data_IF_576763165955
#
_entry.id   IF_576763165955
#
_cell.length_a   1.000
_cell.length_b   1.000
_cell.length_c   1.000
_cell.angle_alpha   90.00
_cell.angle_beta   90.00
_cell.angle_gamma   90.00
#
_symmetry.space_group_name_H-M   'P 1'
#
loop_
_entity.id
_entity.type
_entity.pdbx_description
1 polymer ?
#
# COMPACT_ATOMS: atom_id res chain seq x y z
N UNK A 1 26.81 8.44 -10.91
CA UNK A 1 25.66 8.33 -10.07
C UNK A 1 24.35 10.00 -10.25
N UNK A 2 23.72 9.77 -11.20
CA UNK A 2 22.87 10.79 -11.68
C UNK A 2 21.43 10.43 -10.60
N UNK A 3 21.62 11.17 -9.39
CA UNK A 3 20.70 10.75 -8.36
C UNK A 3 19.64 11.87 -8.52
N UNK A 4 19.41 12.69 -9.77
CA UNK A 4 18.36 13.48 -10.07
C UNK A 4 17.85 12.69 -11.53
N UNK A 5 16.61 11.68 -11.31
CA UNK A 5 15.75 11.41 -12.09
C UNK A 5 14.81 11.56 -11.54
N UNK A 6 13.51 12.46 -12.43
CA UNK A 6 12.14 13.24 -12.08
C UNK A 6 11.30 11.94 -11.20
N UNK A 7 11.23 10.75 -11.51
CA UNK A 7 10.75 9.88 -10.76
C UNK A 7 11.23 9.42 -9.24
N UNK A 8 12.54 9.84 -8.71
CA UNK A 8 12.97 9.42 -7.75
C UNK A 8 13.06 11.25 -7.21
N UNK A 9 12.81 11.80 -7.87
CA UNK A 9 12.75 13.15 -6.81
C UNK A 9 10.83 12.86 -6.00
N UNK A 10 9.79 12.17 -7.24
CA UNK A 10 9.12 12.50 -7.11
C UNK A 10 8.61 11.18 -5.67
N UNK A 11 9.55 10.38 -5.38
CA UNK A 11 9.50 9.54 -4.75
C UNK A 11 9.87 10.04 -3.01
N UNK A 12 10.82 10.72 -3.52
CA UNK A 12 11.26 11.44 -2.14
C UNK A 12 10.23 12.60 -1.50
N UNK A 13 9.81 13.50 -2.34
CA UNK A 13 8.60 14.18 -2.18
C UNK A 13 7.54 13.68 -1.71
N UNK A 14 7.02 12.34 -2.16
CA UNK A 14 5.63 11.43 -1.35
C UNK A 14 6.21 11.16 -0.08
N UNK A 15 7.74 10.74 0.08
CA UNK A 15 8.50 10.61 1.87
C UNK A 15 8.10 11.63 2.73
N UNK A 16 8.11 13.23 2.22
CA UNK A 16 8.51 14.19 2.59
C UNK A 16 7.04 14.79 3.02
N UNK A 17 6.07 14.00 2.37
CA UNK A 17 4.63 14.67 2.31
C UNK A 17 3.97 13.65 3.57
N UNK A 18 4.16 12.44 3.09
CA UNK A 18 3.47 11.52 4.44
C UNK A 18 3.52 11.85 5.88
N UNK A 19 4.60 12.72 6.54
CA UNK A 19 5.07 13.28 7.53
C UNK A 19 3.62 15.10 7.85
N UNK A 20 3.95 15.37 6.61
CA UNK A 20 3.13 16.44 6.35
C UNK A 20 1.43 16.43 6.43
N UNK A 21 1.02 15.38 5.78
CA UNK A 21 -0.13 14.71 5.91
C UNK A 21 -0.35 14.15 6.89
N UNK A 22 0.57 13.53 8.32
CA UNK A 22 0.13 12.72 9.38
C UNK A 22 0.26 14.48 10.51
N UNK A 23 0.64 15.59 10.40
CA UNK A 23 1.23 16.50 11.21
C UNK A 23 -0.42 17.34 10.51
N UNK A 24 -1.39 17.45 9.60
CA UNK A 24 -2.42 18.47 9.79
C UNK A 24 -3.55 17.50 10.03
N UNK A 25 -3.62 15.79 10.22
CA UNK A 25 -4.53 15.23 10.02
C UNK A 25 -4.58 15.11 12.11
N UNK A 26 -3.37 15.01 12.73
CA UNK A 26 -3.43 15.19 14.15
C UNK A 26 -3.33 16.45 14.63
N UNK A 27 -3.43 17.66 13.76
CA UNK A 27 -3.91 18.87 14.18
C UNK A 27 -5.72 19.12 14.05
N UNK A 28 -6.12 18.06 13.37
CA UNK A 28 -7.35 18.29 13.29
C UNK A 28 -8.11 19.12 11.98
N UNK A 29 -6.77 19.52 11.03
CA UNK A 29 -6.92 20.04 9.83
C UNK A 29 -7.47 19.02 8.83
N UNK A 30 -8.88 18.51 9.03
CA UNK A 30 -9.17 17.04 8.36
C UNK A 30 -9.13 17.77 6.54
N UNK A 31 -9.67 18.90 6.05
CA UNK A 31 -9.37 19.29 4.91
C UNK A 31 -8.26 19.43 4.23
N UNK A 32 -7.24 19.84 4.94
CA UNK A 32 -5.57 19.56 4.46
C UNK A 32 -5.21 18.77 4.45
N UNK A 33 -5.43 17.93 5.37
CA UNK A 33 -5.06 16.30 5.38
C UNK A 33 -5.47 15.86 4.43
N UNK A 34 -6.81 15.77 3.66
CA UNK A 34 -7.18 14.63 2.57
C UNK A 34 -6.60 15.61 0.96
N UNK A 35 -6.00 16.74 0.93
CA UNK A 35 -5.81 17.28 0.12
C UNK A 35 -4.61 16.99 -0.22
N UNK A 36 -3.82 16.62 0.74
CA UNK A 36 -2.21 16.33 0.95
C UNK A 36 -2.50 14.62 0.81
N UNK A 37 -3.27 13.94 1.56
CA UNK A 37 -2.97 12.61 1.05
C UNK A 37 -3.86 12.14 -0.36
N UNK A 38 -4.53 12.96 -1.03
CA UNK A 38 -4.72 12.85 -2.54
C UNK A 38 -3.25 13.02 -3.67
N UNK A 39 -3.20 14.05 -3.03
CA UNK A 39 -1.52 14.67 -3.61
C UNK A 39 -0.75 13.71 -3.71
N UNK A 40 -0.21 13.05 -2.30
CA UNK A 40 0.89 12.33 -1.79
C UNK A 40 0.75 11.10 -3.34
N UNK A 41 -1.00 10.25 -3.07
CA UNK A 41 -1.50 8.93 -4.04
C UNK A 41 -1.04 9.30 -5.09
N UNK A 42 -1.42 10.66 -6.06
CA UNK A 42 -1.85 10.78 -7.32
C UNK A 42 -0.39 11.20 -7.60
N UNK A 43 0.79 11.30 -6.72
CA UNK A 43 2.50 11.63 -7.20
C UNK A 43 2.76 10.21 -7.65
N UNK A 44 2.14 9.13 -7.48
CA UNK A 44 2.22 7.31 -6.97
C UNK A 44 2.35 7.30 -8.68
N UNK A 45 0.83 7.74 -9.07
CA UNK A 45 0.12 7.38 -10.42
C UNK A 45 1.10 7.87 -11.73
N UNK A 46 1.29 9.61 -11.69
CA UNK A 46 2.12 10.39 -12.15
C UNK A 46 3.44 9.93 -12.46
N UNK A 47 4.50 9.21 -11.34
CA UNK A 47 5.57 9.37 -11.41
C UNK A 47 5.97 7.61 -12.01
N UNK A 48 4.67 6.89 -11.80
CA UNK A 48 4.48 5.47 -12.18
C UNK A 48 4.25 5.61 -13.79
N UNK A 49 3.83 6.73 -14.56
CA UNK A 49 3.43 7.07 -15.45
C UNK A 49 4.72 7.87 -16.68
N UNK A 50 4.25 8.55 -16.29
CA UNK A 50 6.04 9.50 -15.97
C UNK A 50 7.76 8.07 -16.35
N UNK A 51 7.95 7.09 -15.58
CA UNK A 51 8.61 5.83 -15.67
C UNK A 51 8.37 5.09 -17.06
N UNK A 52 7.37 4.81 -17.27
CA UNK A 52 6.85 4.15 -18.79
C UNK A 52 7.55 4.55 -20.13
N UNK A 53 6.63 6.35 -19.87
CA UNK A 53 6.80 6.84 -20.92
C UNK A 53 8.56 7.13 -21.20
N UNK A 54 9.48 7.59 -19.98
CA UNK A 54 10.87 8.25 -20.71
C UNK A 54 11.53 6.87 -20.69
N UNK A 55 10.76 5.76 -20.53
CA UNK A 55 12.20 4.73 -20.68
C UNK A 55 12.70 4.19 -19.28
N UNK A 56 13.13 5.38 -18.77
CA UNK A 56 14.12 5.69 -17.79
C UNK A 56 13.80 5.01 -16.08
N UNK A 57 13.89 3.69 -16.13
CA UNK A 57 14.10 3.31 -14.51
C UNK A 57 15.27 3.16 -14.05
N UNK A 58 15.54 3.78 -12.85
CA UNK A 58 16.66 3.42 -12.42
C UNK A 58 16.30 2.31 -11.43
N UNK A 59 17.27 2.19 -10.68
CA UNK A 59 17.28 0.59 -9.55
C UNK A 59 16.81 0.89 -8.51
N UNK A 60 17.28 2.15 -8.15
CA UNK A 60 16.83 2.84 -6.50
C UNK A 60 15.79 2.97 -6.54
N UNK A 61 15.10 3.49 -7.64
CA UNK A 61 13.44 4.38 -7.80
C UNK A 61 12.66 2.93 -7.67
N UNK A 62 12.89 2.10 -8.48
CA UNK A 62 12.03 0.21 -8.06
C UNK A 62 12.03 0.01 -6.92
N UNK A 63 12.99 0.22 -6.07
CA UNK A 63 12.93 -0.17 -4.57
C UNK A 63 12.12 0.66 -3.96
N UNK A 64 12.47 2.06 -3.81
CA UNK A 64 11.99 3.27 -3.24
C UNK A 64 10.41 3.32 -3.24
N UNK A 65 9.48 3.23 -4.29
CA UNK A 65 8.29 3.51 -5.00
C UNK A 65 7.44 2.77 -4.43
N UNK A 66 7.91 1.27 -3.95
CA UNK A 66 6.83 0.45 -3.41
C UNK A 66 7.47 0.90 -1.90
N UNK A 67 8.33 1.07 -1.51
CA UNK A 67 8.06 1.30 0.13
C UNK A 67 7.63 2.47 0.89
N UNK A 68 7.64 3.88 -0.27
CA UNK A 68 7.00 4.95 0.08
C UNK A 68 5.49 5.12 -0.15
N UNK A 69 4.99 4.20 -1.33
CA UNK A 69 3.68 3.58 -1.20
C UNK A 69 2.90 3.05 -0.07
N UNK A 70 3.86 2.13 0.69
CA UNK A 70 3.14 1.40 1.64
C UNK A 70 3.51 2.25 3.11
N UNK A 71 4.56 3.40 2.96
CA UNK A 71 4.85 4.05 4.17
C UNK A 71 3.63 4.97 4.33
N UNK A 72 3.37 5.21 3.25
CA UNK A 72 1.71 6.24 3.30
C UNK A 72 0.59 5.25 4.04
N UNK A 73 0.36 4.13 3.35
CA UNK A 73 -0.73 3.67 3.91
C UNK A 73 -0.24 2.93 5.79
N UNK A 74 0.65 2.57 5.75
CA UNK A 74 0.89 2.05 7.10
C UNK A 74 0.72 3.57 8.28
N UNK A 75 1.43 4.65 7.94
CA UNK A 75 1.15 6.30 8.45
C UNK A 75 -0.38 6.15 8.94
N UNK A 76 -0.95 6.42 7.64
CA UNK A 76 -2.38 6.34 7.92
C UNK A 76 -3.25 5.82 8.36
N UNK A 77 -3.11 4.27 8.58
CA UNK A 77 -3.82 3.36 9.44
C UNK A 77 -3.31 3.68 10.75
N UNK A 78 -2.43 3.72 11.23
CA UNK A 78 -1.35 4.24 12.95
C UNK A 78 -2.59 6.08 13.05
N UNK A 79 -2.27 6.60 12.30
CA UNK A 79 -2.45 7.93 12.72
C UNK A 79 -4.54 7.86 12.53
N UNK A 80 -4.88 6.91 12.02
CA UNK A 80 -6.79 6.86 11.85
C UNK A 80 -6.89 5.98 13.36
N UNK A 81 -5.56 4.77 13.78
CA UNK A 81 -6.16 4.34 15.15
C UNK A 81 -5.68 4.93 16.47
N UNK A 82 -5.16 5.69 15.89
CA UNK A 82 -4.67 7.34 17.19
C UNK A 82 -6.21 8.21 17.60
N UNK A 83 -6.70 8.17 16.27
CA UNK A 83 -7.64 9.22 16.58
C UNK A 83 -9.28 8.43 16.80
N UNK A 84 -9.55 7.24 17.22
CA UNK A 84 -10.70 6.11 17.55
C UNK A 84 -11.32 5.45 16.20
N UNK A 85 -10.87 6.52 15.17
CA UNK A 85 -11.46 5.83 13.56
C UNK A 85 -11.74 4.61 13.46
N UNK A 86 -10.46 4.19 13.64
CA UNK A 86 -10.52 2.84 12.99
C UNK A 86 -9.72 2.04 14.38
N UNK A 87 -10.19 0.62 14.52
CA UNK A 87 -9.86 -0.22 15.73
C UNK A 87 -8.18 -0.17 15.78
N UNK A 88 -7.52 -0.05 16.84
CA UNK A 88 -5.92 -0.42 16.84
C UNK A 88 -6.31 -1.62 16.32
N UNK A 89 -6.48 -2.80 16.93
CA UNK A 89 -6.28 -4.08 16.62
C UNK A 89 -5.99 -4.24 14.64
N UNK A 90 -7.69 -3.99 14.33
CA UNK A 90 -7.39 -3.63 12.87
C UNK A 90 -5.51 -2.68 12.18
N UNK A 91 -5.39 -1.71 12.93
CA UNK A 91 -4.11 -1.24 12.12
C UNK A 91 -3.15 -2.13 12.44
N UNK A 92 -3.26 -2.63 13.82
CA UNK A 92 -1.99 -3.39 13.70
C UNK A 92 -1.78 -5.11 12.96
N UNK A 93 -3.24 -5.55 12.95
CA UNK A 93 -3.28 -6.59 11.47
C UNK A 93 -2.46 -5.74 9.77
N UNK A 94 -3.27 -4.98 9.73
CA UNK A 94 -2.46 -4.55 8.79
C UNK A 94 -1.16 -4.07 8.53
N UNK A 95 -0.73 -3.59 9.72
CA UNK A 95 0.98 -3.62 9.65
C UNK A 95 1.72 -4.62 9.86
N UNK A 96 1.22 -5.60 10.84
CA UNK A 96 1.75 -6.98 10.53
C UNK A 96 1.91 -7.65 9.67
N UNK A 97 0.64 -7.85 8.75
CA UNK A 97 0.47 -8.09 7.21
C UNK A 97 1.68 -8.01 6.08
N UNK A 98 1.65 -6.68 6.24
CA UNK A 98 2.65 -5.67 5.61
C UNK A 98 4.21 -6.42 5.83
N UNK A 99 4.45 -6.29 6.81
CA UNK A 99 5.46 -6.62 7.29
C UNK A 99 6.41 -7.61 7.37
N UNK A 100 5.54 -8.83 7.28
CA UNK A 100 5.33 -10.49 7.04
C UNK A 100 5.44 -10.64 5.71
N UNK A 101 5.00 -9.87 4.60
CA UNK A 101 4.99 -10.35 3.40
C UNK A 101 6.68 -9.18 2.93
N UNK A 102 6.55 -8.31 3.69
CA UNK A 102 8.28 -7.63 3.30
C UNK A 102 9.82 -8.91 3.82
N UNK A 103 9.50 -8.80 5.22
CA UNK A 103 10.22 -10.06 5.32
C UNK A 103 10.34 -11.31 5.13
N UNK A 104 9.23 -11.95 4.56
CA UNK A 104 9.03 -13.00 3.57
C UNK A 104 10.10 -12.94 2.17
N UNK A 105 9.48 -11.96 1.21
CA UNK A 105 10.42 -11.69 0.23
C UNK A 105 11.40 -11.53 0.43
N UNK A 106 11.92 -10.77 1.79
CA UNK A 106 13.40 -10.22 2.08
C UNK A 106 14.07 -11.77 1.99
N UNK A 107 13.75 -12.31 3.06
CA UNK A 107 14.34 -14.28 3.83
C UNK A 107 14.41 -14.68 1.92
N UNK A 108 13.51 -15.08 1.12
CA UNK A 108 13.33 -15.49 -0.14
C UNK A 108 14.37 -14.87 -1.15
N UNK A 109 14.34 -13.63 -0.73
CA UNK A 109 15.82 -13.22 -1.53
C UNK A 109 17.18 -13.42 -1.52
N UNK A 110 17.45 -13.24 0.05
CA UNK A 110 18.49 -13.78 0.16
C UNK A 110 18.72 -15.16 0.02
N UNK A 111 17.92 -16.34 0.21
CA UNK A 111 17.79 -17.46 0.00
C UNK A 111 18.01 -17.76 -2.16
N UNK A 112 18.41 -16.74 -2.63
CA UNK A 112 18.76 -16.73 -3.71
C UNK A 112 17.65 -17.54 -5.02
N UNK A 113 16.17 -17.39 -4.34
CA UNK A 113 15.27 -18.10 -4.91
C UNK A 113 14.82 -17.14 -5.46
N UNK A 114 14.53 -17.70 -7.24
CA UNK A 114 13.77 -16.71 -8.10
C UNK A 114 12.34 -16.28 -7.46
N UNK A 115 11.59 -15.23 -7.19
CA UNK A 115 11.01 -14.72 -7.32
C UNK A 115 10.00 -14.47 -8.15
N UNK A 116 9.44 -14.84 -8.69
CA UNK A 116 8.53 -15.22 -9.85
C UNK A 116 6.55 -14.85 -9.10
N UNK A 117 6.64 -13.70 -8.20
CA UNK A 117 5.46 -12.79 -7.73
C UNK A 117 4.87 -12.09 -8.76
N UNK A 118 3.53 -12.84 -8.92
CA UNK A 118 2.65 -12.44 -9.59
C UNK A 118 1.72 -12.00 -8.63
N UNK A 119 1.13 -10.46 -8.43
CA UNK A 119 0.52 -9.79 -7.42
C UNK A 119 -1.16 -11.00 -7.69
N UNK A 120 -1.49 -11.37 -6.78
CA UNK A 120 -2.50 -12.26 -6.91
C UNK A 120 -4.16 -11.54 -6.54
N UNK A 121 -5.15 -12.10 -6.91
CA UNK A 121 -6.36 -11.05 -6.92
C UNK A 121 -6.77 -10.79 -5.86
N UNK A 122 -6.16 -11.77 -4.87
CA UNK A 122 -6.83 -11.37 -3.20
C UNK A 122 -5.54 -9.97 -2.77
N UNK A 123 -4.32 -9.88 -3.22
CA UNK A 123 -3.78 -8.68 -2.80
C UNK A 123 -4.52 -8.04 -3.19
N UNK A 124 -5.06 -7.58 -4.58
CA UNK A 124 -5.95 -6.56 -4.94
C UNK A 124 -6.78 -5.76 -3.87
N UNK A 125 -7.23 -6.98 -4.21
CA UNK A 125 -8.74 -6.66 -3.43
C UNK A 125 -8.96 -6.19 -2.20
N UNK A 126 -7.28 -6.39 -1.38
CA UNK A 126 -7.17 -6.53 0.02
C UNK A 126 -6.58 -4.78 0.26
N UNK A 127 -6.03 -4.50 -0.91
CA UNK A 127 -5.45 -2.70 -0.77
C UNK A 127 -7.00 -2.33 -1.09
N UNK A 128 -7.77 -2.78 -1.95
CA UNK A 128 -8.83 -2.08 -2.47
C UNK A 128 -9.47 -1.60 -1.13
N UNK A 129 -9.62 -2.41 -0.36
CA UNK A 129 -10.78 -2.72 1.06
C UNK A 129 -10.14 -1.63 2.09
N UNK A 130 -8.65 -1.88 1.96
CA UNK A 130 -7.86 -0.52 3.03
C UNK A 130 -8.21 0.63 2.25
N UNK A 131 -8.21 0.99 1.05
CA UNK A 131 -7.60 2.30 0.48
C UNK A 131 -9.73 2.80 0.89
N UNK A 132 -10.35 1.95 0.53
CA UNK A 132 -11.77 2.28 1.22
C UNK A 132 -12.19 2.48 2.42
N UNK A 133 -11.74 1.82 3.43
CA UNK A 133 -11.79 1.63 4.45
C UNK A 133 -10.86 3.29 5.61
N UNK A 134 -9.95 3.49 4.11
CA UNK A 134 -9.20 5.56 4.86
C UNK A 134 -10.01 6.40 4.23
N UNK A 135 -11.06 6.17 3.16
CA UNK A 135 -11.81 6.94 2.47
C UNK A 135 -13.22 7.02 3.23
N UNK A 136 -13.59 6.23 3.86
CA UNK A 136 -15.01 6.37 4.71
C UNK A 136 -14.59 6.96 6.03
N UNK A 137 -13.21 6.77 6.99
CA UNK A 137 -13.05 7.02 8.01
C UNK A 137 -12.71 8.73 7.82
N UNK A 138 -11.84 9.26 6.69
CA UNK A 138 -11.92 10.05 6.06
C UNK A 138 -13.04 10.72 5.86
N UNK A 139 -14.37 10.40 5.78
CA UNK A 139 -15.62 10.95 5.38
C UNK A 139 -16.26 11.21 6.26
N UNK A 140 -16.49 9.93 6.96
CA UNK A 140 -16.78 10.57 8.56
C UNK A 140 -16.30 11.40 9.42
N UNK A 141 -14.50 11.77 9.55
CA UNK A 141 -14.18 13.19 9.82
C UNK A 141 -14.63 13.99 9.31
N UNK A 142 -14.94 14.20 8.08
CA UNK A 142 -15.17 15.65 7.62
C UNK A 142 -16.72 15.83 8.24
N UNK A 143 -17.61 14.80 7.97
CA UNK A 143 -19.02 14.87 8.26
C UNK A 143 -19.00 15.94 9.76
N UNK A 144 -17.70 15.25 10.58
CA UNK A 144 -17.92 15.55 12.11
C UNK A 144 -17.41 17.05 12.37
N UNK A 145 -16.49 17.00 11.50
CA UNK A 145 -15.68 18.24 11.73
C UNK A 145 -16.23 19.71 11.17
N UNK A 146 -16.75 19.32 9.68
CA UNK A 146 -17.60 20.55 9.25
C UNK A 146 -18.56 20.80 9.29
N UNK A 147 -19.46 19.67 9.79
CA UNK A 147 -21.19 19.55 9.68
C UNK A 147 -21.89 20.02 8.84
N UNK A 148 -21.91 19.78 7.50
CA UNK A 148 -22.21 20.50 6.42
C UNK A 148 -24.19 19.77 6.53
N UNK A 149 -24.18 20.35 6.10
CA UNK A 149 -26.18 20.47 6.40
C UNK A 149 -26.11 19.56 5.84
N UNK A 150 -25.84 19.16 4.43
CA UNK A 150 -26.56 17.87 3.67
C UNK A 150 -26.07 16.59 3.88
N UNK A 151 -25.04 16.78 4.29
CA UNK A 151 -24.44 15.35 4.79
C UNK A 151 -24.66 14.72 6.48
N UNK A 152 -25.00 15.76 7.18
CA UNK A 152 -25.25 15.19 8.56
C UNK A 152 -26.67 14.13 8.99
N UNK A 153 -27.52 14.29 8.23
CA UNK A 153 -28.53 13.01 7.96
C UNK A 153 -27.87 11.04 7.63
N UNK A 154 -26.42 11.83 7.17
CA UNK A 154 -25.54 10.31 6.73
C UNK A 154 -24.88 9.79 7.68
N UNK A 155 -24.57 10.73 8.82
CA UNK A 155 -23.26 10.55 9.79
C UNK A 155 -23.43 9.24 10.14
N UNK A 156 -24.73 8.29 10.43
CA UNK A 156 -24.99 7.22 11.23
C UNK A 156 -24.49 6.30 10.20
N UNK A 157 -25.12 6.35 9.06
CA UNK A 157 -24.82 5.60 8.05
C UNK A 157 -23.48 5.45 7.55
N UNK A 158 -22.74 6.47 7.54
CA UNK A 158 -21.20 6.19 7.23
C UNK A 158 -20.40 5.36 8.08
N UNK A 159 -21.00 6.21 9.44
CA UNK A 159 -20.80 4.96 10.73
C UNK A 159 -20.64 3.50 10.62
N UNK A 160 -21.87 3.26 10.63
CA UNK A 160 -21.96 1.81 10.18
C UNK A 160 -21.90 1.44 8.91
N UNK A 161 -20.97 1.80 7.44
CA UNK A 161 -20.91 1.31 6.80
C UNK A 161 -19.24 1.03 7.33
N UNK A 162 -18.61 2.26 7.81
CA UNK A 162 -17.60 1.93 7.91
C UNK A 162 -16.97 1.02 8.79
N UNK A 163 -17.91 0.75 10.10
CA UNK A 163 -17.65 -0.91 11.10
C UNK A 163 -18.22 -1.97 10.09
N UNK A 164 -18.80 -1.66 8.94
CA UNK A 164 -18.61 -3.07 8.66
C UNK A 164 -17.65 -3.69 7.25
N UNK A 165 -16.68 -2.50 7.15
CA UNK A 165 -16.09 -2.32 6.04
C UNK A 165 -14.45 -2.85 6.61
N UNK A 166 -14.91 -2.26 8.14
CA UNK A 166 -13.38 -2.35 8.78
C UNK A 166 -12.92 -3.61 9.21
N UNK A 167 -14.54 -4.88 9.26
CA UNK A 167 -14.33 -6.39 9.37
C UNK A 167 -14.24 -7.01 7.99
N UNK A 168 -14.60 -6.78 7.00
CA UNK A 168 -14.43 -7.13 5.42
C UNK A 168 -13.18 -7.11 5.30
N UNK A 169 -12.17 -6.17 5.75
CA UNK A 169 -11.09 -5.24 5.63
C UNK A 169 -9.89 -6.44 6.19
N UNK A 170 -10.27 -6.36 7.51
CA UNK A 170 -9.88 -7.53 8.55
C UNK A 170 -9.89 -8.78 8.00
N UNK A 171 -11.10 -9.73 7.66
CA UNK A 171 -10.76 -10.77 6.41
C UNK A 171 -10.00 -10.77 5.56
N UNK A 172 -10.05 -10.15 5.00
CA UNK A 172 -9.32 -9.89 3.53
C UNK A 172 -7.86 -10.05 3.83
N UNK A 173 -7.41 -9.13 4.78
CA UNK A 173 -5.94 -8.97 5.39
C UNK A 173 -5.30 -10.08 5.48
N UNK A 174 -6.49 -10.72 6.55
CA UNK A 174 -5.80 -12.37 7.59
C UNK A 174 -6.05 -13.45 5.81
N UNK A 175 -7.01 -13.10 5.05
CA UNK A 175 -6.98 -14.20 3.84
C UNK A 175 -5.12 -14.03 2.79
N UNK A 176 -5.67 -12.78 2.60
CA UNK A 176 -4.21 -12.19 1.89
C UNK A 176 -2.89 -12.97 2.39
N UNK A 177 -2.70 -12.66 3.99
CA UNK A 177 -1.30 -12.91 4.89
C UNK A 177 -1.46 -14.54 4.12
N UNK A 178 -2.28 -15.24 4.87
CA UNK A 178 -2.11 -16.72 4.80
C UNK A 178 -1.75 -17.14 3.16
N UNK A 179 -2.47 -16.45 2.13
CA UNK A 179 -2.00 -17.10 0.50
C UNK A 179 -0.17 -16.97 0.70
N UNK A 180 -0.09 -15.48 1.01
CA UNK A 180 1.18 -14.97 0.96
C UNK A 180 2.34 -15.84 1.06
N UNK A 181 2.04 -16.67 2.74
CA UNK A 181 2.63 -17.26 3.85
C UNK A 181 2.58 -18.89 3.00
N UNK A 182 1.42 -19.60 2.48
CA UNK A 182 1.30 -20.77 1.61
C UNK A 182 2.24 -20.58 -0.06
N UNK A 183 2.08 -19.19 -0.42
CA UNK A 183 3.32 -19.12 -1.69
C UNK A 183 4.51 -19.40 -1.05
N UNK A 184 4.91 -18.24 -0.24
CA UNK A 184 6.36 -18.54 0.21
C UNK A 184 6.69 -20.40 0.82
N UNK A 185 6.00 -20.52 1.64
CA UNK A 185 6.66 -22.27 1.74
C UNK A 185 6.36 -23.00 0.45
N UNK A 186 5.71 -22.65 -0.17
CA UNK A 186 5.99 -23.78 -1.55
C UNK A 186 6.82 -23.11 -2.06
N UNK A 187 7.26 -22.50 -2.01
CA UNK A 187 8.38 -21.90 -3.04
C UNK A 187 10.10 -22.11 -2.29
N UNK A 188 9.76 -22.27 -1.02
CA UNK A 188 11.02 -22.87 0.11
C UNK A 188 10.68 -24.77 -0.02
N UNK A 189 9.56 -25.27 0.03
CA UNK A 189 9.84 -26.87 -0.53
C UNK A 189 9.98 -27.08 -1.92
N UNK A 190 9.59 -26.71 -2.98
CA UNK A 190 10.13 -26.66 -4.59
C UNK A 190 11.39 -26.38 -4.71
N UNK A 191 12.15 -25.76 -3.61
CA UNK A 191 13.07 -24.87 -4.00
C UNK A 191 14.56 -26.24 -4.08
N UNK A 192 14.36 -27.63 -4.74
CA UNK A 192 15.20 -28.66 -4.99
C UNK A 192 14.44 -28.74 -6.92
N UNK A 193 13.56 -28.83 -7.11
CA UNK A 193 13.14 -29.64 -8.33
C UNK A 193 13.32 -28.48 -9.69
N UNK A 194 14.01 -27.22 -9.39
CA UNK A 194 14.06 -26.48 -10.49
C UNK A 194 15.37 -26.02 -10.89
N UNK A 195 16.45 -26.73 -10.33
CA UNK A 195 17.88 -26.57 -10.57
C UNK A 195 18.38 -27.59 -12.22
N UNK A 196 16.95 -28.24 -12.57
CA UNK A 196 17.24 -29.35 -13.71
C UNK A 196 16.50 -28.99 -14.77
N UNK A 197 15.35 -27.53 -14.77
CA UNK A 197 14.73 -27.19 -15.75
C UNK A 197 15.90 -27.09 -16.92
N UNK A 198 15.72 -27.00 -17.98
CA UNK A 198 16.72 -26.48 -19.04
C UNK A 198 15.75 -25.12 -19.66
N UNK A 199 16.43 -24.03 -19.51
CA UNK A 199 16.33 -22.64 -19.45
C UNK A 199 15.97 -22.65 -21.42
N UNK A 200 14.76 -22.32 -21.42
CA UNK A 200 14.40 -23.18 -22.75
C UNK A 200 14.49 -20.77 -22.94
N UNK A 201 15.98 -20.98 -23.77
CA UNK A 201 16.57 -20.21 -24.50
C UNK A 201 15.59 -19.68 -25.66
N UNK A 202 15.04 -18.65 -25.23
CA UNK A 202 13.85 -18.02 -26.32
C UNK A 202 13.39 -16.63 -25.93
N UNK A 203 14.46 -16.11 -26.04
CA UNK A 203 14.87 -14.41 -26.86
C UNK A 203 15.98 -13.86 -26.86
N UNK A 204 16.55 -14.73 -27.71
CA UNK A 204 17.60 -14.48 -28.68
C UNK A 204 16.90 -14.30 -30.24
N UNK A 205 17.12 -12.88 -30.88
CA UNK A 205 16.42 -13.27 -32.37
C UNK A 205 15.59 -12.67 -33.18
N UNK A 206 15.03 -11.71 -33.00
CA UNK A 206 13.63 -11.49 -33.92
C UNK A 206 14.39 -10.13 -34.16
N UNK A 207 15.24 -9.54 -35.08
CA UNK A 207 15.14 -9.09 -36.39
C UNK A 207 13.97 -8.11 -36.50
#
# INVERSE_FOLDING_TARGET
MQIFNLPNSLTLLRILLVPVFTYFFLKGEYRIALITFVVTGLTDVVDGFLARLLRKKTTIGAVLDPAADKLLMLVTFLVLAMRDLVPPWLSALVILRDLWIVVGTWILKHLKKKLYFQPTRLSKLNTFFQLFTIFLAFLLTFIRAEQPAFLLPYESWVAHALRYVIYVCAGMTVASGIQYTRIGIHILRKGREYADLPLKKDQAGRQ
#
